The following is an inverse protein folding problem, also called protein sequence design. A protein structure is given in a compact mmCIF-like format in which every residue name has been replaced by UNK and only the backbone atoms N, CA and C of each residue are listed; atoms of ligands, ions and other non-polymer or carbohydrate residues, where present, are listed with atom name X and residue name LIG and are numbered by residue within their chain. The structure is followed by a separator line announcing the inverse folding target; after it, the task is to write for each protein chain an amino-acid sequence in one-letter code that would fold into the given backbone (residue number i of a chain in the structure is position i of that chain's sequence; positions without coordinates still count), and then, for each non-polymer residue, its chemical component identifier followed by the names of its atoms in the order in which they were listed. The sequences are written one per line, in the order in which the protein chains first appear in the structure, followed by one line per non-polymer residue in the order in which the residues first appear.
data_IF_322886808682
#
_entry.id   IF_322886808682
#
_cell.length_a   1.000
_cell.length_b   1.000
_cell.length_c   1.000
_cell.angle_alpha   90.00
_cell.angle_beta   90.00
_cell.angle_gamma   90.00
#
_symmetry.space_group_name_H-M   'P 1'
#
loop_
_entity.id
_entity.type
_entity.pdbx_description
1 polymer ?
#
# COMPACT_ATOMS: atom_id res chain seq x y z
N UNK A 1 -29.23 63.97 -12.03
CA UNK A 1 -30.79 63.63 -11.59
C UNK A 1 -30.57 62.86 -10.82
N UNK A 2 -30.67 62.60 -9.04
CA UNK A 2 -31.75 62.41 -8.34
C UNK A 2 -31.64 61.19 -8.33
N UNK A 3 -31.62 60.43 -7.23
CA UNK A 3 -31.87 60.27 -5.27
C UNK A 3 -30.81 59.00 -4.93
N UNK A 4 -30.55 59.46 -3.89
CA UNK A 4 -29.95 58.70 -2.62
C UNK A 4 -30.61 58.74 -2.20
N UNK A 5 -30.48 56.89 -1.20
CA UNK A 5 -31.33 56.41 -0.28
C UNK A 5 -30.54 55.89 0.24
N UNK A 6 -30.04 56.44 2.10
CA UNK A 6 -29.72 55.70 2.79
C UNK A 6 -30.59 55.16 3.98
N UNK A 7 -30.60 53.88 4.09
CA UNK A 7 -31.20 53.79 5.34
C UNK A 7 -30.55 52.67 5.98
N UNK A 8 -30.20 53.03 7.31
CA UNK A 8 -29.17 52.91 8.76
C UNK A 8 -30.17 51.85 9.52
N UNK A 9 -29.38 51.04 10.27
CA UNK A 9 -29.75 50.58 11.54
C UNK A 9 -30.30 48.89 11.91
N UNK A 10 -30.17 48.50 12.44
CA UNK A 10 -29.92 47.84 13.78
C UNK A 10 -28.74 47.16 14.33
N UNK A 11 -27.95 46.75 14.95
CA UNK A 11 -27.26 46.11 15.40
C UNK A 11 -28.22 44.71 17.05
N UNK A 12 -28.31 43.62 16.86
CA UNK A 12 -28.51 42.93 17.41
C UNK A 12 -27.94 41.96 18.09
N UNK A 13 -26.99 42.16 19.22
CA UNK A 13 -25.81 40.81 19.67
C UNK A 13 -26.89 39.81 20.25
N UNK A 14 -26.75 38.69 19.52
CA UNK A 14 -27.37 37.72 19.82
C UNK A 14 -25.92 36.50 19.50
N UNK A 15 -25.40 36.28 21.03
CA UNK A 15 -24.16 35.20 20.84
C UNK A 15 -25.01 33.85 20.82
N UNK A 16 -24.12 33.19 19.55
CA UNK A 16 -24.13 31.78 19.41
C UNK A 16 -22.91 31.07 19.95
N UNK A 17 -23.16 30.15 20.72
CA UNK A 17 -22.58 29.30 21.28
C UNK A 17 -22.15 28.14 20.01
N UNK A 18 -21.14 28.65 18.94
CA UNK A 18 -20.15 27.77 18.11
C UNK A 18 -20.30 26.59 19.03
N UNK A 19 -20.71 25.21 19.05
CA UNK A 19 -19.88 23.72 19.72
C UNK A 19 -18.71 23.56 18.59
N UNK A 20 -17.70 23.46 18.05
CA UNK A 20 -17.14 23.10 17.36
C UNK A 20 -17.25 21.63 17.44
N UNK A 21 -18.44 21.12 16.57
CA UNK A 21 -18.23 19.56 16.31
C UNK A 21 -16.71 19.29 15.52
N UNK A 22 -15.83 18.50 16.33
CA UNK A 22 -15.06 17.85 14.97
C UNK A 22 -15.71 17.03 14.01
N UNK A 23 -16.45 17.13 13.01
CA UNK A 23 -16.70 16.49 12.00
C UNK A 23 -15.93 15.76 11.54
N UNK A 24 -14.92 14.57 12.25
CA UNK A 24 -13.86 13.19 11.29
C UNK A 24 -14.92 13.26 9.77
N UNK A 25 -14.44 13.91 8.74
CA UNK A 25 -14.92 13.71 7.76
C UNK A 25 -13.87 12.43 6.80
N UNK A 26 -14.60 11.29 7.53
CA UNK A 26 -13.87 10.52 6.65
C UNK A 26 -13.84 10.54 5.26
N UNK A 27 -12.99 11.42 4.88
CA UNK A 27 -12.84 11.28 3.22
C UNK A 27 -12.70 9.82 2.86
N UNK A 28 -14.21 9.34 1.82
CA UNK A 28 -13.64 8.34 1.21
C UNK A 28 -12.72 8.47 -0.40
N UNK A 29 -11.40 7.53 0.41
CA UNK A 29 -10.29 7.56 -0.54
C UNK A 29 -10.96 6.82 -1.97
N UNK A 30 -10.80 8.03 -2.80
CA UNK A 30 -11.88 7.59 -4.13
C UNK A 30 -10.32 7.09 -4.75
N UNK A 31 -10.42 5.49 -4.83
CA UNK A 31 -9.73 4.37 -5.17
C UNK A 31 -9.95 4.31 -6.86
N UNK A 32 -11.15 4.75 -7.57
CA UNK A 32 -11.47 4.69 -8.57
C UNK A 32 -10.28 5.32 -9.81
N UNK A 33 -9.34 4.88 -10.51
CA UNK A 33 -8.84 6.28 -11.19
C UNK A 33 -10.03 6.39 -12.28
N UNK A 34 -10.24 7.95 -11.90
CA UNK A 34 -10.64 8.67 -12.85
C UNK A 34 -9.80 9.32 -14.00
N UNK A 35 -10.16 8.66 -15.48
CA UNK A 35 -9.32 9.10 -16.47
C UNK A 35 -9.15 10.51 -16.68
N UNK A 36 -9.95 11.13 -15.93
CA UNK A 36 -9.89 12.67 -16.34
C UNK A 36 -9.19 13.54 -15.14
N UNK A 37 -8.52 12.20 -14.07
CA UNK A 37 -7.79 13.05 -13.04
C UNK A 37 -6.47 13.02 -13.30
N UNK A 38 -5.56 14.07 -13.56
CA UNK A 38 -4.33 13.95 -13.70
C UNK A 38 -3.64 13.52 -12.36
N UNK A 39 -2.78 12.00 -12.24
CA UNK A 39 -2.38 11.46 -11.07
C UNK A 39 -0.78 12.64 -10.95
N UNK A 40 -0.60 12.87 -9.67
CA UNK A 40 0.67 13.14 -9.44
C UNK A 40 1.44 12.77 -8.30
N UNK A 41 2.64 12.78 -9.10
CA UNK A 41 3.79 12.26 -7.99
C UNK A 41 3.56 12.58 -6.39
N UNK A 42 3.22 11.88 -5.68
CA UNK A 42 2.97 12.14 -3.88
C UNK A 42 4.63 11.38 -3.43
N UNK A 43 4.97 12.06 -2.65
CA UNK A 43 5.73 11.98 -1.33
C UNK A 43 6.06 10.41 -0.55
N UNK A 44 6.55 9.66 -0.67
CA UNK A 44 6.85 8.08 0.26
C UNK A 44 7.53 8.07 0.92
N UNK A 45 8.91 8.89 1.13
CA UNK A 45 9.76 8.72 1.58
C UNK A 45 9.64 9.06 3.20
N UNK A 46 8.38 9.89 3.34
CA UNK A 46 7.54 9.89 4.80
C UNK A 46 7.42 8.10 5.32
N UNK A 47 7.11 7.44 4.26
CA UNK A 47 7.21 5.75 5.40
C UNK A 47 8.39 4.91 4.86
N UNK A 48 9.65 5.71 5.24
CA UNK A 48 10.72 4.87 5.15
C UNK A 48 10.95 4.43 6.40
N UNK A 49 11.56 3.49 6.79
CA UNK A 49 11.99 2.47 8.29
C UNK A 49 12.60 3.91 8.93
N UNK A 50 12.31 4.23 10.24
CA UNK A 50 13.75 5.21 10.50
C UNK A 50 13.98 4.11 11.79
N UNK A 51 14.68 3.30 12.12
CA UNK A 51 15.74 3.37 13.16
C UNK A 51 15.88 3.90 14.37
N UNK A 52 15.84 3.91 15.60
CA UNK A 52 16.09 4.19 16.64
C UNK A 52 17.40 4.36 17.57
N UNK A 53 18.09 5.27 17.81
CA UNK A 53 19.58 4.81 18.49
C UNK A 53 19.22 5.33 20.14
N UNK A 54 20.01 5.12 20.63
CA UNK A 54 19.69 5.41 22.08
C UNK A 54 21.08 6.54 22.54
N UNK A 55 21.21 6.82 23.99
CA UNK A 55 21.69 8.22 23.97
C UNK A 55 23.06 8.03 23.99
N UNK A 56 23.73 6.86 23.64
CA UNK A 56 25.01 6.76 22.98
C UNK A 56 25.43 6.65 21.40
N UNK A 57 24.19 6.82 20.65
CA UNK A 57 24.27 6.73 19.65
C UNK A 57 23.90 5.57 18.97
N UNK A 58 24.36 4.33 19.63
CA UNK A 58 24.29 2.84 19.00
C UNK A 58 22.46 2.74 18.58
N UNK A 59 22.28 1.86 17.33
CA UNK A 59 21.24 1.52 17.34
C UNK A 59 20.21 0.45 18.39
N UNK A 60 19.07 0.73 18.65
CA UNK A 60 18.49 0.01 18.85
C UNK A 60 17.51 -1.18 18.39
N UNK A 61 17.67 -2.27 18.93
CA UNK A 61 16.66 -3.40 18.15
C UNK A 61 15.35 -3.13 16.81
N UNK A 62 15.11 -2.56 16.23
CA UNK A 62 14.01 -2.37 15.39
C UNK A 62 12.67 -2.96 15.16
N UNK A 63 12.15 -2.67 15.56
CA UNK A 63 10.71 -3.70 15.66
C UNK A 63 9.75 -2.96 14.54
N UNK A 64 9.98 -4.03 13.70
CA UNK A 64 8.96 -3.76 12.25
C UNK A 64 7.10 -4.18 12.95
N UNK A 65 6.32 -2.93 12.51
CA UNK A 65 4.83 -3.06 12.62
C UNK A 65 4.32 -4.09 11.91
N UNK A 66 3.68 -4.56 12.74
CA UNK A 66 2.63 -5.91 12.22
C UNK A 66 1.47 -5.40 11.32
N UNK A 67 1.69 -6.26 10.04
CA UNK A 67 0.99 -6.37 8.61
C UNK A 67 -0.88 -6.18 9.16
N UNK A 68 -1.19 -5.02 9.16
CA UNK A 68 -2.37 -4.82 9.56
C UNK A 68 -3.95 -4.89 8.95
N UNK A 69 -3.50 -5.81 7.99
CA UNK A 69 -4.53 -6.82 7.57
C UNK A 69 -4.13 -8.26 8.59
N UNK A 70 -2.88 -8.53 8.67
CA UNK A 70 -2.92 -9.98 9.70
C UNK A 70 -3.33 -9.83 10.85
N UNK A 71 -3.28 -8.81 11.71
CA UNK A 71 -3.54 -8.58 12.71
C UNK A 71 -4.75 -8.28 12.97
N UNK A 72 -5.82 -8.27 12.21
CA UNK A 72 -7.25 -8.52 12.31
C UNK A 72 -8.27 -9.90 13.10
N UNK A 73 -8.67 -9.82 13.62
CA UNK A 73 -9.39 -10.99 14.21
C UNK A 73 -10.83 -10.93 13.73
N UNK A 74 -10.84 -11.90 12.58
CA UNK A 74 -12.01 -12.10 12.44
C UNK A 74 -12.62 -14.01 12.40
N UNK A 75 -13.79 -14.28 12.75
CA UNK A 75 -14.35 -15.67 12.68
C UNK A 75 -14.81 -15.83 11.17
N UNK A 76 -14.10 -16.81 9.91
CA UNK A 76 -14.78 -17.03 8.95
C UNK A 76 -14.93 -18.69 8.85
N UNK A 77 -16.22 -19.12 8.20
CA UNK A 77 -16.33 -19.96 8.30
C UNK A 77 -15.70 -21.08 7.47
N UNK A 78 -15.72 -22.40 8.40
CA UNK A 78 -14.77 -23.23 7.60
C UNK A 78 -14.82 -23.65 6.21
N UNK A 79 -15.79 -23.99 6.01
CA UNK A 79 -16.71 -23.75 3.99
C UNK A 79 -16.11 -22.83 3.15
N UNK A 80 -15.86 -21.64 3.72
CA UNK A 80 -15.32 -20.36 3.21
C UNK A 80 -14.19 -20.66 3.07
N UNK A 81 -13.25 -21.53 4.29
CA UNK A 81 -11.52 -21.32 3.70
C UNK A 81 -11.37 -22.73 3.04
N UNK A 82 -12.07 -23.97 3.27
CA UNK A 82 -11.83 -24.51 2.37
C UNK A 82 -11.78 -24.07 0.62
N UNK A 83 -13.52 -23.92 0.28
CA UNK A 83 -13.55 -23.47 -0.75
C UNK A 83 -12.22 -22.37 -1.33
N UNK A 84 -11.83 -21.34 -0.79
CA UNK A 84 -10.84 -20.40 -1.08
C UNK A 84 -9.59 -20.83 -0.91
N UNK A 85 -9.19 -22.01 -0.52
CA UNK A 85 -8.04 -22.90 -0.69
C UNK A 85 -8.06 -23.72 -2.28
N UNK A 86 -9.25 -24.05 -2.44
CA UNK A 86 -9.68 -24.88 -3.65
C UNK A 86 -9.44 -24.06 -4.97
N UNK A 87 -10.02 -22.71 -4.96
CA UNK A 87 -10.06 -21.86 -5.78
C UNK A 87 -8.41 -21.08 -6.05
N UNK A 88 -7.95 -21.45 -4.89
CA UNK A 88 -6.24 -20.56 -5.21
C UNK A 88 -5.57 -21.50 -5.57
N UNK A 89 -5.88 -23.05 -5.34
CA UNK A 89 -5.41 -24.53 -6.14
C UNK A 89 -5.42 -24.45 -7.92
N UNK A 90 -7.13 -24.45 -8.13
CA UNK A 90 -7.52 -24.25 -9.48
C UNK A 90 -6.71 -22.82 -10.13
N UNK A 91 -6.45 -21.59 -9.92
CA UNK A 91 -5.86 -20.54 -10.25
C UNK A 91 -4.45 -20.92 -10.39
N UNK A 92 -3.44 -21.47 -9.38
CA UNK A 92 -2.11 -22.16 -9.57
C UNK A 92 -1.99 -23.15 -10.68
N UNK A 93 -3.04 -23.98 -10.86
CA UNK A 93 -3.34 -24.94 -11.86
C UNK A 93 -3.52 -24.37 -13.46
N UNK A 94 -3.61 -22.81 -13.46
CA UNK A 94 -4.22 -21.85 -14.32
C UNK A 94 -5.75 -22.64 -15.45
N UNK A 95 -6.23 -23.41 -14.03
CA UNK A 95 -7.52 -23.43 -14.54
C UNK A 95 -8.60 -22.63 -14.10
N UNK A 96 -8.50 -21.28 -14.68
CA UNK A 96 -8.92 -20.05 -14.63
C UNK A 96 -10.72 -20.06 -14.52
N UNK A 97 -11.11 -20.63 -15.25
CA UNK A 97 -12.70 -20.98 -15.55
C UNK A 97 -13.15 -21.10 -13.89
N UNK A 98 -12.43 -22.32 -13.34
CA UNK A 98 -12.97 -22.86 -11.98
C UNK A 98 -12.43 -22.40 -10.73
N UNK A 99 -11.52 -21.44 -10.69
CA UNK A 99 -10.95 -20.83 -10.14
C UNK A 99 -11.72 -19.33 -9.92
N UNK A 100 -12.30 -19.11 -11.02
CA UNK A 100 -13.29 -17.78 -10.97
C UNK A 100 -15.01 -18.00 -10.55
N UNK A 101 -15.19 -19.39 -10.86
CA UNK A 101 -16.08 -19.70 -10.54
C UNK A 101 -16.79 -20.06 -8.90
N UNK A 102 -15.27 -20.29 -8.23
CA UNK A 102 -15.27 -20.69 -6.65
C UNK A 102 -15.35 -19.57 -5.84
N UNK A 103 -14.58 -18.42 -6.51
CA UNK A 103 -14.22 -17.06 -5.94
C UNK A 103 -15.44 -16.17 -6.29
N UNK A 104 -16.36 -16.44 -6.69
CA UNK A 104 -17.50 -15.47 -6.98
C UNK A 104 -18.62 -16.31 -6.32
N UNK A 105 -19.00 -17.38 -6.34
CA UNK A 105 -19.52 -18.66 -5.26
C UNK A 105 -19.00 -17.57 -3.26
N UNK A 106 -17.99 -17.93 -3.73
CA UNK A 106 -17.78 -16.88 -1.90
C UNK A 106 -17.83 -15.54 -2.01
N UNK A 107 -17.56 -14.81 -3.01
CA UNK A 107 -18.73 -13.17 -2.71
C UNK A 107 -19.85 -13.00 -2.58
N UNK A 108 -20.44 -14.29 -3.13
CA UNK A 108 -21.99 -13.95 -2.82
C UNK A 108 -22.53 -15.10 -1.02
N UNK A 109 -21.70 -16.12 -1.20
CA UNK A 109 -22.14 -16.75 0.45
C UNK A 109 -21.56 -15.88 1.29
N UNK A 110 -20.26 -15.42 1.48
CA UNK A 110 -19.75 -14.34 2.59
C UNK A 110 -19.20 -13.00 2.07
N UNK A 111 -20.04 -12.10 2.06
CA UNK A 111 -20.03 -10.57 0.78
C UNK A 111 -19.11 -9.79 1.80
N UNK A 112 -18.73 -10.42 3.28
CA UNK A 112 -17.92 -9.37 3.97
C UNK A 112 -16.24 -9.92 3.24
N UNK A 113 -16.19 -11.08 2.72
CA UNK A 113 -14.77 -11.11 2.83
C UNK A 113 -14.23 -10.52 1.66
N UNK A 114 -13.07 -9.58 1.87
CA UNK A 114 -12.01 -8.98 1.01
C UNK A 114 -11.70 -10.48 0.28
N UNK A 115 -10.67 -11.08 0.41
CA UNK A 115 -10.15 -12.09 -0.08
C UNK A 115 -10.38 -12.91 -1.71
N UNK A 116 -11.57 -13.41 -1.24
CA UNK A 116 -12.10 -13.69 -2.36
C UNK A 116 -12.21 -12.47 -3.97
N UNK A 117 -12.43 -11.33 -3.64
CA UNK A 117 -12.14 -10.18 -4.52
C UNK A 117 -10.75 -10.26 -5.09
N UNK A 118 -10.15 -10.20 -4.31
CA UNK A 118 -8.21 -9.87 -4.56
C UNK A 118 -8.27 -11.23 -5.45
N UNK A 119 -8.92 -12.36 -5.68
CA UNK A 119 -8.52 -13.81 -5.93
C UNK A 119 -9.77 -13.92 -7.46
N UNK A 120 -10.58 -13.22 -7.77
CA UNK A 120 -10.79 -12.94 -9.07
C UNK A 120 -9.94 -11.87 -10.05
N UNK A 121 -9.86 -10.58 -8.89
CA UNK A 121 -8.52 -10.02 -9.74
C UNK A 121 -7.25 -10.23 -10.38
N UNK A 122 -6.63 -11.23 -9.15
CA UNK A 122 -5.63 -12.73 -9.29
C UNK A 122 -5.90 -13.11 -11.17
N UNK A 123 -7.70 -13.76 -11.20
CA UNK A 123 -7.68 -14.55 -12.11
C UNK A 123 -7.96 -13.68 -13.45
N UNK A 124 -7.79 -12.59 -13.66
CA UNK A 124 -8.53 -11.62 -14.17
C UNK A 124 -7.05 -10.81 -15.07
N UNK A 125 -5.98 -10.66 -14.25
CA UNK A 125 -4.67 -10.52 -14.12
C UNK A 125 -4.17 -11.22 -15.47
N UNK A 126 -3.84 -12.61 -14.42
CA UNK A 126 -3.40 -13.69 -15.84
C UNK A 126 -4.47 -13.61 -17.04
N UNK A 127 -5.51 -13.63 -17.41
CA UNK A 127 -6.15 -13.73 -18.38
C UNK A 127 -5.98 -12.13 -18.87
N UNK A 128 -4.89 -10.93 -18.72
CA UNK A 128 -4.70 -9.92 -18.94
C UNK A 128 -6.32 -9.37 -19.00
N UNK A 129 -7.05 -9.01 -18.76
CA UNK A 129 -8.47 -8.18 -18.40
C UNK A 129 -7.70 -7.71 -17.09
N UNK A 130 -7.12 -6.36 -17.44
CA UNK A 130 -6.70 -5.54 -16.44
C UNK A 130 -7.94 -4.28 -15.89
N UNK A 131 -8.09 -4.20 -16.93
CA UNK A 131 -9.16 -3.17 -16.23
C UNK A 131 -10.69 -3.54 -14.97
N UNK A 132 -10.75 -5.55 -15.42
CA UNK A 132 -11.10 -5.80 -14.30
C UNK A 132 -10.50 -6.50 -13.25
N UNK A 133 -9.56 -6.55 -13.15
CA UNK A 133 -8.78 -6.81 -12.24
C UNK A 133 -8.54 -5.57 -11.66
N UNK A 134 -8.32 -4.42 -11.60
CA UNK A 134 -8.59 -3.28 -10.87
C UNK A 134 -10.11 -3.20 -9.92
N UNK A 135 -10.61 -3.44 -10.64
CA UNK A 135 -12.31 -3.18 -10.46
C UNK A 135 -12.48 -4.29 -9.40
N UNK A 136 -12.12 -5.60 -9.13
CA UNK A 136 -12.08 -6.72 -8.23
C UNK A 136 -11.19 -5.98 -7.16
N UNK A 137 -10.12 -5.56 -7.22
CA UNK A 137 -8.89 -5.37 -6.43
C UNK A 137 -9.47 -3.70 -5.55
N UNK A 138 -10.37 -2.91 -6.18
CA UNK A 138 -10.75 -2.03 -5.85
C UNK A 138 -12.12 -2.14 -4.61
N UNK A 139 -13.00 -3.38 -5.26
CA UNK A 139 -14.17 -3.64 -4.59
C UNK A 139 -13.24 -4.74 -3.03
N UNK A 140 -12.04 -5.32 -3.26
CA UNK A 140 -11.70 -5.83 -2.11
C UNK A 140 -11.48 -4.98 -0.91
N UNK A 141 -10.67 -3.74 -1.64
CA UNK A 141 -10.09 -2.59 -0.51
C UNK A 141 -11.60 -1.73 -0.09
N UNK A 142 -12.84 -1.43 -0.45
CA UNK A 142 -13.84 -1.22 -0.17
C UNK A 142 -14.54 -2.07 0.66
N UNK A 143 -14.15 -3.30 0.56
CA UNK A 143 -14.79 -4.22 1.94
C UNK A 143 -13.73 -4.19 2.90
N UNK A 144 -12.29 -4.02 2.75
CA UNK A 144 -11.31 -4.21 3.94
C UNK A 144 -10.56 -3.07 3.48
N UNK A 145 -10.33 -1.68 3.63
CA UNK A 145 -9.29 -1.05 3.89
C UNK A 145 -7.67 -0.83 4.72
N UNK A 146 -8.04 -1.86 5.27
CA UNK A 146 -6.49 -2.42 5.71
C UNK A 146 -5.79 -3.96 5.30
N UNK A 147 -6.54 -3.94 4.24
CA UNK A 147 -5.97 -5.21 3.19
C UNK A 147 -4.62 -4.51 2.69
N UNK A 148 -3.91 -4.50 3.06
CA UNK A 148 -2.25 -4.03 2.26
C UNK A 148 -2.25 -4.74 0.99
N UNK A 149 -2.13 -6.24 0.95
CA UNK A 149 -2.49 -6.99 -0.17
C UNK A 149 -3.30 -6.43 -1.14
N UNK A 150 -4.45 -6.56 -0.77
CA UNK A 150 -5.13 -5.57 -2.57
C UNK A 150 -4.72 -4.64 -2.93
N UNK A 151 -4.06 -3.80 -2.65
CA UNK A 151 -3.13 -2.26 -2.66
C UNK A 151 -1.89 -2.84 -3.69
N UNK A 152 -1.25 -3.70 -3.07
CA UNK A 152 -0.09 -4.06 -3.64
C UNK A 152 -0.67 -4.61 -5.03
N UNK A 153 -1.95 -5.42 -5.17
CA UNK A 153 -2.00 -6.28 -6.75
C UNK A 153 -3.11 -4.71 -7.54
N UNK A 154 -3.13 -3.95 -6.63
CA UNK A 154 -3.87 -2.78 -7.71
C UNK A 154 -2.71 -2.14 -8.09
N UNK A 155 -2.19 -1.74 -7.24
CA UNK A 155 -0.91 -1.13 -8.14
C UNK A 155 -0.06 -2.01 -8.70
N UNK A 156 0.51 -3.07 -8.97
CA UNK A 156 1.44 -3.89 -9.74
C UNK A 156 0.09 -4.00 -10.87
N UNK A 157 -0.67 -4.10 -11.25
CA UNK A 157 -1.50 -4.35 -12.13
C UNK A 157 -1.94 -2.98 -12.62
N UNK A 158 -1.76 -1.92 -12.36
CA UNK A 158 -1.81 -0.36 -12.71
C UNK A 158 -0.80 -0.23 -13.64
N UNK A 159 0.66 -0.47 -12.99
CA UNK A 159 2.17 -0.68 -13.21
C UNK A 159 1.87 -1.46 -15.20
N UNK A 160 1.06 -2.43 -15.15
CA UNK A 160 1.28 -3.10 -16.36
C UNK A 160 0.77 -2.41 -16.92
N UNK A 161 -0.80 -1.87 -16.77
CA UNK A 161 -1.30 -0.94 -18.10
C UNK A 161 -0.57 0.54 -18.30
N UNK A 162 0.44 0.71 -17.95
CA UNK A 162 1.25 1.88 -17.93
C UNK A 162 0.87 3.02 -17.11
N UNK A 163 0.00 2.27 -16.12
CA UNK A 163 -0.37 4.14 -15.38
C UNK A 163 0.55 4.30 -14.11
N UNK A 164 1.57 4.88 -14.74
CA UNK A 164 3.18 4.78 -13.73
C UNK A 164 2.46 5.32 -12.24
N UNK A 165 2.17 6.61 -12.36
CA UNK A 165 1.69 7.54 -11.37
C UNK A 165 0.45 7.23 -10.25
N UNK A 166 -0.35 6.04 -11.23
CA UNK A 166 -1.24 5.83 -10.23
C UNK A 166 -1.17 4.54 -9.24
N UNK A 167 0.18 4.15 -10.03
CA UNK A 167 0.66 2.64 -9.58
C UNK A 167 1.71 3.25 -7.98
N UNK A 168 2.07 4.49 -8.45
CA UNK A 168 3.09 4.96 -7.31
C UNK A 168 1.79 5.34 -6.10
N UNK A 169 1.34 5.83 -6.34
CA UNK A 169 0.22 6.66 -5.32
C UNK A 169 -0.63 5.51 -4.80
N UNK A 170 -0.95 4.49 -5.40
CA UNK A 170 -1.83 3.26 -4.49
C UNK A 170 -0.28 2.70 -3.46
N UNK A 171 0.55 2.65 -4.21
CA UNK A 171 1.71 1.96 -3.24
C UNK A 171 2.41 3.04 -2.27
N UNK A 172 2.12 4.14 -2.32
CA UNK A 172 1.90 4.82 -1.26
C UNK A 172 1.03 5.01 -0.23
N UNK A 173 -0.45 4.87 -0.67
CA UNK A 173 -1.59 4.44 0.22
C UNK A 173 -1.06 3.00 1.53
N UNK A 174 -0.23 1.70 0.63
CA UNK A 174 -0.24 0.59 0.97
C UNK A 174 0.74 1.05 2.07
N UNK A 175 1.98 1.86 2.15
CA UNK A 175 3.46 2.22 3.04
C UNK A 175 2.71 3.14 4.04
N UNK A 176 1.16 3.93 3.71
CA UNK A 176 0.52 4.31 4.66
C UNK A 176 -0.03 3.72 5.73
N UNK A 177 -0.49 2.75 5.29
CA UNK A 177 -0.78 1.44 6.31
C UNK A 177 -0.04 0.83 7.00
N UNK A 178 0.80 0.73 6.60
CA UNK A 178 1.98 -0.35 6.55
C UNK A 178 3.56 0.02 6.22
N UNK A 179 3.70 1.11 7.04
CA UNK A 179 5.51 1.54 6.44
C UNK A 179 6.01 0.34 6.59
N UNK A 180 6.19 -0.66 7.25
CA UNK A 180 6.97 -1.71 6.96
C UNK A 180 6.88 -3.37 6.22
N UNK A 181 6.38 -2.98 4.89
CA UNK A 181 6.06 -3.31 3.65
C UNK A 181 6.87 -3.64 2.93
N UNK A 182 8.01 -4.92 2.91
CA UNK A 182 9.15 -4.74 1.88
C UNK A 182 9.08 -4.89 0.55
N UNK A 183 7.62 -5.53 0.30
CA UNK A 183 7.12 -5.98 -0.93
C UNK A 183 6.97 -4.27 -1.74
N UNK A 184 6.46 -3.64 -0.81
CA UNK A 184 5.80 -2.52 -1.17
C UNK A 184 7.01 -1.43 -1.71
N UNK A 185 8.23 -1.58 -0.88
CA UNK A 185 9.27 -0.83 -1.02
C UNK A 185 9.88 -1.05 -2.32
N UNK A 186 10.25 -2.46 -2.56
CA UNK A 186 10.71 -3.19 -3.65
C UNK A 186 9.97 -2.71 -4.78
N UNK A 187 8.97 -2.69 -5.33
CA UNK A 187 8.27 -2.73 -6.24
C UNK A 187 8.14 -0.86 -6.24
N UNK A 188 8.06 -0.16 -5.46
CA UNK A 188 8.23 0.99 -5.23
C UNK A 188 9.93 1.31 -6.19
N UNK A 189 10.81 1.16 -5.20
CA UNK A 189 12.04 1.01 -6.26
C UNK A 189 11.96 0.90 -7.67
N UNK A 190 11.38 -0.67 -8.12
CA UNK A 190 11.64 -0.96 -9.11
C UNK A 190 10.78 0.30 -10.25
N UNK A 191 9.89 1.04 -9.89
CA UNK A 191 8.38 1.75 -10.30
C UNK A 191 9.62 3.38 -10.80
N UNK A 192 9.73 3.27 -9.49
CA UNK A 192 11.20 4.72 -9.79
C UNK A 192 12.37 4.61 -10.68
N UNK A 193 13.20 3.47 -10.62
CA UNK A 193 14.37 3.22 -11.35
C UNK A 193 14.18 2.87 -12.98
N UNK A 194 13.01 2.49 -12.98
CA UNK A 194 12.84 1.78 -14.66
C UNK A 194 11.43 2.60 -14.94
N UNK A 195 10.57 3.04 -14.41
CA UNK A 195 9.61 3.54 -15.09
C UNK A 195 9.39 5.24 -14.93
N UNK A 196 9.81 5.75 -13.95
CA UNK A 196 9.55 7.44 -13.42
C UNK A 196 11.10 8.26 -13.74
N UNK A 197 12.07 7.34 -13.29
CA UNK A 197 13.48 8.06 -13.51
C UNK A 197 14.03 8.71 -12.56
N UNK A 198 13.67 8.35 -11.23
CA UNK A 198 13.82 9.24 -9.99
C UNK A 198 15.07 7.86 -8.99
N UNK A 199 15.93 7.71 -9.73
CA UNK A 199 17.11 7.02 -8.91
C UNK A 199 17.32 7.32 -7.11
N UNK A 200 17.15 8.34 -7.13
CA UNK A 200 17.47 8.47 -5.53
C UNK A 200 16.21 8.04 -5.09
N UNK A 201 14.81 8.20 -5.05
CA UNK A 201 14.00 7.70 -4.62
C UNK A 201 13.70 6.14 -4.58
N UNK A 202 14.18 5.18 -5.95
CA UNK A 202 14.26 4.12 -6.14
C UNK A 202 15.48 3.46 -5.48
N UNK A 203 16.58 4.11 -5.01
CA UNK A 203 17.83 3.73 -3.82
C UNK A 203 16.91 3.77 -2.83
N UNK A 204 16.51 5.16 -2.10
CA UNK A 204 15.82 4.99 -0.57
C UNK A 204 14.80 3.54 -0.40
N UNK A 205 13.99 3.52 -1.71
CA UNK A 205 13.37 2.05 -1.00
C UNK A 205 13.91 0.98 -1.38
N UNK A 206 14.87 0.83 -2.57
CA UNK A 206 15.79 -0.39 -2.08
C UNK A 206 16.65 -0.62 -1.03
N UNK A 207 16.99 0.43 -0.07
CA UNK A 207 17.59 0.40 1.07
C UNK A 207 16.33 -0.13 2.16
N UNK A 208 15.30 0.53 2.14
CA UNK A 208 14.24 0.04 2.97
C UNK A 208 14.03 -1.67 2.71
N UNK A 209 13.92 -2.03 1.27
CA UNK A 209 13.66 -3.66 1.55
C UNK A 209 14.42 -4.04 2.11
N UNK A 210 15.88 -3.38 2.14
CA UNK A 210 17.21 -4.71 2.54
C UNK A 210 16.87 -4.53 3.85
N UNK A 211 16.82 -3.28 3.96
CA UNK A 211 16.81 -2.96 5.76
C UNK A 211 15.59 -4.57 6.70
N UNK A 212 14.53 -3.94 5.95
CA UNK A 212 13.12 -4.59 6.89
C UNK A 212 13.69 -6.29 6.38
N UNK A 213 14.17 -6.63 5.25
CA UNK A 213 14.57 -8.10 5.29
C UNK A 213 15.92 -8.65 5.32
N UNK A 214 16.83 -8.10 5.94
CA UNK A 214 17.94 -8.13 6.70
C UNK A 214 18.83 -8.67 5.44
N UNK A 215 18.76 -7.87 4.53
CA UNK A 215 20.07 -8.04 3.28
C UNK A 215 19.71 -9.69 2.37
N UNK A 216 18.83 -10.20 2.73
CA UNK A 216 18.49 -11.26 1.93
C UNK A 216 18.84 -11.82 1.05
N UNK A 217 18.12 -11.03 0.31
CA UNK A 217 18.28 -10.80 -0.98
C UNK A 217 19.33 -10.22 -1.98
N UNK A 218 20.68 -10.82 -2.42
CA UNK A 218 21.58 -10.68 -2.77
C UNK A 218 21.47 -9.87 -4.34
N UNK A 219 20.68 -10.36 -4.89
CA UNK A 219 19.83 -9.89 -6.48
C UNK A 219 19.90 -8.07 -6.17
N UNK A 220 18.82 -7.85 -5.17
CA UNK A 220 18.08 -6.82 -4.30
C UNK A 220 19.83 -5.97 -4.30
N UNK A 221 20.19 -6.48 -3.54
CA UNK A 221 21.68 -5.87 -2.73
C UNK A 221 22.30 -5.59 -3.98
N UNK A 222 22.52 -6.41 -5.15
CA UNK A 222 23.56 -5.92 -6.40
C UNK A 222 23.10 -4.91 -6.95
N UNK A 223 21.82 -4.42 -7.32
CA UNK A 223 20.57 -3.61 -8.11
C UNK A 223 21.25 -2.27 -7.38
N UNK A 224 21.13 -2.46 -5.49
CA UNK A 224 21.26 -1.59 -4.77
C UNK A 224 22.54 -0.45 -5.33
N UNK A 225 23.04 -1.26 -5.21
CA UNK A 225 24.77 -0.72 -5.53
C UNK A 225 25.23 -0.19 -6.70
N UNK A 226 24.79 -0.58 -7.82
CA UNK A 226 24.43 -0.16 -9.04
C UNK A 226 23.62 1.44 -9.09
N UNK A 227 22.34 1.43 -8.75
CA UNK A 227 21.86 2.69 -8.18
C UNK A 227 23.09 3.12 -7.55
N UNK A 228 23.25 3.08 -6.49
CA UNK A 228 24.33 3.94 -5.83
C UNK A 228 25.50 4.54 -6.97
N UNK A 229 26.28 3.76 -7.63
CA UNK A 229 27.02 4.37 -8.46
C UNK A 229 26.57 5.81 -8.86
N UNK A 230 25.03 5.28 -9.74
CA UNK A 230 24.63 6.32 -10.40
C UNK A 230 24.19 7.81 -9.96
N UNK A 231 23.58 7.39 -8.57
CA UNK A 231 23.46 8.05 -7.82
C UNK A 231 24.43 9.25 -7.19
N UNK A 232 25.51 8.35 -6.97
CA UNK A 232 26.41 9.10 -6.07
C UNK A 232 26.02 9.44 -4.34
N UNK A 233 25.25 8.62 -3.98
CA UNK A 233 24.25 9.03 -2.89
C UNK A 233 24.85 8.07 -1.96
N UNK A 234 25.38 8.25 -0.33
CA UNK A 234 25.51 6.47 0.38
C UNK A 234 24.13 6.42 0.51
N UNK A 235 24.52 4.86 1.15
CA UNK A 235 23.55 3.95 2.03
C UNK A 235 23.73 4.71 2.85
N UNK A 236 22.15 5.31 3.66
CA UNK A 236 21.63 5.23 4.75
C UNK A 236 21.24 4.34 5.96
N UNK A 237 19.89 3.55 5.29
CA UNK A 237 19.46 2.34 5.79
C UNK A 237 20.79 1.34 5.77
N UNK A 238 22.06 1.10 7.13
CA UNK A 238 22.52 0.28 7.42
C UNK A 238 21.87 -1.64 7.47
N UNK A 239 21.79 -2.75 7.31
CA UNK A 239 21.73 -3.79 8.17
C UNK A 239 22.62 -3.98 8.70
N UNK A 240 23.03 -3.45 9.90
CA UNK A 240 23.55 -4.19 11.11
C UNK A 240 23.03 -5.89 11.13
N UNK A 241 23.81 -6.45 10.71
CA UNK A 241 24.33 -8.05 10.91
C UNK A 241 24.33 -8.35 12.21
N UNK A 242 23.08 -8.72 13.10
CA UNK A 242 22.92 -8.88 14.18
C UNK A 242 24.35 -9.95 14.78
N UNK A 243 25.30 -10.15 15.05
CA UNK A 243 25.81 -11.06 15.51
C UNK A 243 25.44 -11.97 16.33
N UNK A 244 24.47 -13.11 16.10
CA UNK A 244 24.00 -13.93 16.91
C UNK A 244 25.18 -14.16 18.13
N UNK A 245 25.09 -13.58 19.63
CA UNK A 245 25.58 -14.16 20.35
C UNK A 245 24.92 -15.27 20.60
N UNK A 246 25.66 -16.05 19.81
CA UNK A 246 25.82 -17.37 20.63
C UNK A 246 26.31 -17.47 21.87
N UNK A 247 25.46 -17.51 23.18
CA UNK A 247 25.80 -17.62 24.26
C UNK A 247 26.69 -19.12 24.28
N UNK A 248 27.73 -19.20 24.70
CA UNK A 248 28.23 -20.56 24.85
C UNK A 248 27.62 -21.48 26.34
N UNK A 249 27.18 -22.26 26.18
CA UNK A 249 26.33 -23.01 27.30
C UNK A 249 27.50 -23.73 28.13
N UNK A 250 27.48 -22.98 29.40
CA UNK A 250 28.62 -23.75 30.28
C UNK A 250 27.18 -24.68 30.90
#
# INVERSE_FOLDING_TARGET
MKYVNVIACTLLAGGLLVTAGCATTSSKVNLVVDKNQEARLVSTLDYLPAPKTDETGAFLPYEASPNPYLAQRGKIKQESIVKYIDAKRALKQKNYRHAEQLFKTLTEEDKNLSGPWIGLGDVAVEQKQYEQAIAHYVKAIELNSKNVNAYMRLAKTQRLQGNFLHAQNTYAKALALWPDFPEAHLNLAVLYDIYLNHPLRAQKHMEAYQFLTNGENKEVAKWLAEIQQRTGVPISLVVEKQKAQSKPLS
#
